data_IF_327127671769
#
_entry.id   IF_327127671769
#
_cell.length_a   1.000
_cell.length_b   1.000
_cell.length_c   1.000
_cell.angle_alpha   90.00
_cell.angle_beta   90.00
_cell.angle_gamma   90.00
#
_symmetry.space_group_name_H-M   'P 1'
#
loop_
_entity.id
_entity.type
_entity.pdbx_description
1 polymer ?
#
# COMPACT_ATOMS: atom_id res chain seq x y z
N UNK A 1 18.68 29.48 -31.22
CA UNK A 1 19.33 28.32 -30.21
C UNK A 1 19.04 26.97 -30.45
N UNK A 2 19.74 25.95 -30.45
CA UNK A 2 18.94 24.55 -30.25
C UNK A 2 18.56 24.33 -29.13
N UNK A 3 16.73 23.86 -29.01
CA UNK A 3 16.57 23.50 -27.19
C UNK A 3 17.12 22.20 -27.03
N UNK A 4 17.81 22.52 -25.55
CA UNK A 4 18.32 21.95 -24.71
C UNK A 4 17.97 20.21 -24.60
N UNK A 5 18.94 19.32 -24.79
CA UNK A 5 18.33 17.96 -24.77
C UNK A 5 17.86 17.79 -23.45
N UNK A 6 16.56 16.32 -23.97
CA UNK A 6 16.00 15.85 -22.60
C UNK A 6 17.17 15.60 -21.45
N UNK A 7 18.26 15.42 -21.53
CA UNK A 7 19.10 14.84 -20.25
C UNK A 7 19.51 16.54 -19.59
N UNK A 8 19.82 17.02 -20.54
CA UNK A 8 20.33 18.49 -19.85
C UNK A 8 18.86 18.55 -18.74
N UNK A 9 18.14 19.10 -19.44
CA UNK A 9 16.54 19.22 -19.04
C UNK A 9 16.55 18.61 -17.49
N UNK A 10 16.67 17.42 -17.76
CA UNK A 10 16.76 16.51 -16.26
C UNK A 10 17.70 16.59 -15.09
N UNK A 11 18.90 16.82 -15.33
CA UNK A 11 19.98 16.87 -14.80
C UNK A 11 19.73 18.61 -14.20
N UNK A 12 19.19 19.72 -14.85
CA UNK A 12 19.21 20.99 -14.58
C UNK A 12 18.26 20.70 -13.52
N UNK A 13 16.92 20.10 -13.80
CA UNK A 13 15.73 19.78 -12.87
C UNK A 13 16.06 19.25 -11.42
N UNK A 14 17.13 18.30 -11.59
CA UNK A 14 17.87 17.55 -10.49
C UNK A 14 18.62 17.99 -9.48
N UNK A 15 19.47 19.72 -10.02
CA UNK A 15 20.08 20.05 -9.30
C UNK A 15 19.27 21.04 -8.74
N UNK A 16 18.93 22.10 -9.30
CA UNK A 16 17.69 23.08 -9.06
C UNK A 16 16.76 22.76 -7.71
N UNK A 17 15.75 21.42 -7.99
CA UNK A 17 15.00 20.79 -7.02
C UNK A 17 15.72 20.42 -6.00
N UNK A 18 16.88 19.39 -6.06
CA UNK A 18 17.67 18.94 -4.70
C UNK A 18 17.89 20.55 -4.08
N UNK A 19 18.67 21.22 -4.38
CA UNK A 19 18.74 22.40 -4.02
C UNK A 19 17.79 23.42 -3.36
N UNK A 20 16.56 23.46 -3.54
CA UNK A 20 14.98 23.75 -2.33
C UNK A 20 15.18 22.64 -1.51
N UNK A 21 15.17 21.41 -1.94
CA UNK A 21 15.06 20.57 -0.72
C UNK A 21 16.31 20.38 0.16
N UNK A 22 17.31 20.16 -0.43
CA UNK A 22 18.24 20.82 1.03
C UNK A 22 18.63 22.23 1.50
N UNK A 23 18.13 23.25 1.21
CA UNK A 23 17.96 24.20 2.05
C UNK A 23 16.65 23.92 2.51
N UNK A 24 15.40 23.92 2.58
CA UNK A 24 14.63 23.57 3.12
C UNK A 24 14.82 22.58 4.76
N UNK A 25 15.85 21.37 4.21
CA UNK A 25 16.19 21.09 5.79
C UNK A 25 16.92 21.85 6.42
N UNK A 26 18.08 22.64 5.47
CA UNK A 26 19.10 23.18 6.94
C UNK A 26 18.31 24.63 7.14
N UNK A 27 17.38 24.86 6.78
CA UNK A 27 16.72 26.03 7.46
C UNK A 27 15.61 25.56 8.59
N UNK A 28 15.41 24.42 8.70
CA UNK A 28 14.42 24.04 9.52
C UNK A 28 14.90 23.28 10.71
N UNK A 29 16.49 22.96 10.27
CA UNK A 29 17.15 22.23 11.10
C UNK A 29 16.83 20.76 10.85
N UNK A 30 16.61 20.19 10.08
CA UNK A 30 15.76 18.71 10.02
C UNK A 30 17.15 17.73 9.80
N UNK A 31 16.68 16.66 10.36
CA UNK A 31 18.06 15.75 9.73
C UNK A 31 18.30 15.37 8.34
N UNK A 32 19.23 15.57 7.93
CA UNK A 32 19.46 15.01 6.53
C UNK A 32 19.31 13.78 6.04
N UNK A 33 19.05 13.29 4.40
CA UNK A 33 18.82 12.00 4.31
C UNK A 33 20.13 11.43 4.47
N UNK A 34 20.09 10.28 4.92
CA UNK A 34 21.55 9.26 5.05
C UNK A 34 21.31 8.00 4.78
N UNK A 35 22.27 7.14 4.24
CA UNK A 35 22.18 5.85 4.47
C UNK A 35 23.03 5.10 5.80
N UNK A 36 23.44 6.39 6.55
CA UNK A 36 24.13 5.61 7.64
C UNK A 36 22.91 5.40 8.50
N UNK A 37 23.16 4.65 9.60
CA UNK A 37 22.54 4.35 10.70
C UNK A 37 21.65 5.21 11.59
N UNK A 38 22.15 6.55 11.88
CA UNK A 38 21.36 7.85 11.83
C UNK A 38 20.53 8.36 11.44
N UNK A 39 20.62 8.02 10.49
CA UNK A 39 19.50 8.60 8.65
C UNK A 39 18.41 8.31 9.10
N UNK A 40 17.75 9.41 9.09
CA UNK A 40 16.06 9.53 8.91
C UNK A 40 15.41 8.43 8.23
N UNK A 41 14.45 7.62 9.05
CA UNK A 41 13.62 6.71 8.68
C UNK A 41 12.74 7.20 7.24
N UNK A 42 12.10 8.33 7.18
CA UNK A 42 11.30 9.12 6.79
C UNK A 42 12.14 10.36 6.07
N UNK A 43 11.69 10.71 4.89
CA UNK A 43 11.58 12.03 4.18
C UNK A 43 10.17 12.75 4.70
N UNK A 44 9.78 13.22 5.37
CA UNK A 44 8.20 14.36 5.58
C UNK A 44 8.76 15.94 5.15
N UNK A 45 7.79 15.94 3.93
CA UNK A 45 7.96 17.38 4.04
C UNK A 45 6.27 17.80 4.50
N UNK A 46 6.01 18.46 5.20
CA UNK A 46 4.53 18.96 5.41
C UNK A 46 3.41 19.64 4.48
N UNK A 47 2.26 19.12 3.83
CA UNK A 47 1.30 19.51 2.78
C UNK A 47 1.32 21.18 2.53
N UNK A 48 1.28 21.76 3.31
CA UNK A 48 1.92 23.34 3.40
C UNK A 48 2.80 24.13 2.53
N UNK A 49 3.82 23.11 3.00
CA UNK A 49 5.02 23.45 2.20
C UNK A 49 5.18 23.29 0.54
N UNK A 50 3.81 23.78 0.42
CA UNK A 50 4.17 23.13 -1.67
C UNK A 50 5.10 23.15 -2.48
N UNK A 51 5.92 23.95 -2.07
CA UNK A 51 7.06 24.89 -3.16
C UNK A 51 7.99 23.57 -3.01
N UNK A 52 8.57 23.08 -1.83
CA UNK A 52 9.47 21.83 -1.12
C UNK A 52 8.77 20.51 -1.85
N UNK A 53 7.41 20.43 -1.55
CA UNK A 53 6.78 18.81 -2.25
C UNK A 53 7.36 18.60 -3.13
N UNK A 54 6.58 19.80 -4.18
CA UNK A 54 6.66 19.93 -5.59
C UNK A 54 8.20 19.85 -5.99
N UNK A 55 8.96 20.02 -5.59
CA UNK A 55 10.72 20.22 -5.80
C UNK A 55 11.01 18.64 -5.19
N UNK A 56 10.95 18.32 -4.33
CA UNK A 56 11.20 16.81 -3.61
C UNK A 56 10.05 15.64 -4.95
N UNK A 57 8.93 15.71 -5.51
CA UNK A 57 8.53 14.75 -6.20
C UNK A 57 9.25 15.27 -7.40
N UNK A 58 9.52 16.42 -7.96
CA UNK A 58 10.37 16.82 -9.36
C UNK A 58 11.60 15.94 -9.06
N UNK A 59 12.45 15.83 -7.99
CA UNK A 59 13.67 15.25 -8.19
C UNK A 59 13.79 13.90 -8.18
N UNK A 60 12.85 12.93 -7.98
CA UNK A 60 12.31 11.96 -7.95
C UNK A 60 12.27 11.31 -8.91
N UNK A 61 11.28 12.04 -9.65
CA UNK A 61 10.54 11.72 -11.00
C UNK A 61 11.77 12.22 -11.83
N UNK A 62 12.73 13.24 -11.92
CA UNK A 62 14.04 13.27 -12.89
C UNK A 62 14.98 12.60 -12.75
N UNK A 63 15.23 11.84 -11.28
CA UNK A 63 16.44 10.88 -11.02
C UNK A 63 16.22 9.67 -11.64
N UNK A 64 14.53 9.21 -12.14
CA UNK A 64 14.64 7.42 -12.46
C UNK A 64 14.60 8.44 -13.90
N UNK A 65 13.60 8.93 -14.52
CA UNK A 65 13.74 9.09 -15.80
C UNK A 65 14.84 9.60 -16.39
N UNK A 66 16.19 10.23 -15.96
CA UNK A 66 17.48 10.13 -16.19
C UNK A 66 18.08 8.87 -16.41
N UNK A 67 18.03 8.09 -15.22
CA UNK A 67 18.54 6.68 -15.30
C UNK A 67 17.82 5.92 -15.84
N UNK A 68 16.97 5.63 -16.24
CA UNK A 68 16.34 4.63 -17.44
C UNK A 68 17.03 5.25 -18.92
N UNK A 69 16.51 6.80 -18.80
CA UNK A 69 17.02 7.33 -20.38
C UNK A 69 18.90 6.78 -20.42
N UNK A 70 19.21 6.69 -19.65
CA UNK A 70 21.35 6.53 -19.64
C UNK A 70 21.53 5.71 -19.97
N UNK A 71 20.63 4.21 -19.48
CA UNK A 71 20.50 3.33 -19.44
C UNK A 71 20.06 2.81 -21.13
N UNK A 72 19.69 3.12 -21.64
CA UNK A 72 18.74 3.20 -22.99
C UNK A 72 18.25 1.42 -23.18
N UNK A 73 17.67 1.00 -24.52
CA UNK A 73 16.17 -0.13 -24.38
C UNK A 73 17.25 -1.28 -23.82
N UNK A 74 18.52 -1.67 -24.28
CA UNK A 74 19.21 -2.81 -24.47
C UNK A 74 19.21 -3.28 -22.86
N UNK A 75 20.03 -2.02 -22.34
CA UNK A 75 20.18 -2.12 -20.97
C UNK A 75 19.09 -2.09 -19.27
N UNK A 76 18.16 -1.37 -20.32
CA UNK A 76 16.90 -1.35 -19.43
C UNK A 76 16.24 -2.72 -19.26
N UNK A 77 16.47 -3.44 -20.44
CA UNK A 77 15.81 -4.61 -20.48
C UNK A 77 16.37 -6.17 -19.68
N UNK A 78 18.15 -5.45 -19.66
CA UNK A 78 19.01 -6.33 -19.31
C UNK A 78 19.36 -6.57 -17.71
N UNK A 79 18.43 -5.08 -17.39
CA UNK A 79 18.47 -4.69 -16.07
C UNK A 79 17.55 -5.09 -14.79
N UNK A 80 16.49 -6.10 -15.38
CA UNK A 80 15.49 -6.59 -14.56
C UNK A 80 15.73 -7.57 -13.86
N UNK A 81 15.59 -7.24 -12.59
CA UNK A 81 16.59 -8.57 -11.49
C UNK A 81 15.23 -9.07 -10.69
N UNK A 82 15.14 -10.29 -10.17
CA UNK A 82 14.48 -10.26 -8.65
C UNK A 82 15.30 -10.55 -7.84
N UNK A 83 16.62 -10.38 -7.58
CA UNK A 83 17.49 -10.52 -6.85
C UNK A 83 17.28 -9.65 -5.71
N UNK A 84 16.44 -8.43 -5.74
CA UNK A 84 16.26 -7.45 -4.99
C UNK A 84 15.50 -8.13 -3.88
N UNK A 85 14.37 -8.92 -4.34
CA UNK A 85 13.10 -9.58 -3.88
C UNK A 85 13.66 -10.72 -2.75
N UNK A 86 14.35 -12.03 -3.35
CA UNK A 86 15.26 -12.82 -3.18
C UNK A 86 16.14 -12.53 -1.86
N UNK A 87 16.78 -11.41 -2.07
CA UNK A 87 17.83 -10.80 -1.12
C UNK A 87 17.00 -10.72 0.09
N UNK A 88 15.97 -9.81 0.14
CA UNK A 88 15.01 -9.31 1.22
C UNK A 88 14.37 -10.88 1.75
N UNK A 89 14.33 -11.44 1.26
CA UNK A 89 13.47 -12.53 1.50
C UNK A 89 14.61 -13.51 2.48
N UNK A 90 15.73 -13.86 1.90
CA UNK A 90 16.62 -14.03 3.06
C UNK A 90 17.08 -13.42 4.19
N UNK A 91 16.97 -11.94 4.03
CA UNK A 91 17.10 -11.10 5.34
C UNK A 91 16.02 -11.51 6.17
N UNK A 92 14.72 -11.61 6.01
CA UNK A 92 13.76 -11.72 6.36
C UNK A 92 13.30 -13.10 7.09
N UNK A 93 13.18 -14.02 6.31
CA UNK A 93 13.63 -15.81 6.28
C UNK A 93 14.24 -16.45 7.67
N UNK A 94 15.59 -15.73 7.32
CA UNK A 94 16.82 -16.17 8.49
C UNK A 94 16.96 -15.11 9.57
N UNK A 95 15.97 -14.24 9.34
CA UNK A 95 16.24 -13.02 10.55
C UNK A 95 17.05 -12.69 10.63
N UNK A 96 17.97 -12.19 9.44
CA UNK A 96 19.74 -11.97 10.17
C UNK A 96 19.75 -10.24 10.54
N UNK A 97 18.60 -9.08 10.48
CA UNK A 97 18.80 -8.47 10.66
C UNK A 97 19.07 -8.07 12.45
N UNK A 98 18.57 -9.51 13.33
CA UNK A 98 18.82 -9.63 14.53
C UNK A 98 19.97 -10.36 14.93
N UNK A 99 20.90 -10.85 14.36
CA UNK A 99 22.28 -11.72 14.23
C UNK A 99 22.62 -10.53 15.39
N UNK A 100 23.21 -9.73 14.99
CA UNK A 100 23.59 -8.62 15.73
C UNK A 100 23.26 -6.89 16.30
N UNK A 101 24.17 -6.84 17.57
CA UNK A 101 22.97 -5.30 17.98
C UNK A 101 23.10 -4.48 16.60
N UNK A 102 22.46 -3.42 17.02
CA UNK A 102 21.70 -2.18 15.74
C UNK A 102 22.99 -1.43 15.87
N UNK A 103 23.70 -0.84 17.42
CA UNK A 103 25.03 -0.44 17.13
C UNK A 103 26.00 -0.94 17.11
N UNK A 104 26.38 -2.35 17.00
CA UNK A 104 27.36 -3.17 16.78
C UNK A 104 27.84 -3.97 15.59
N UNK A 105 28.56 -4.22 15.40
CA UNK A 105 29.34 -5.02 13.93
C UNK A 105 29.43 -6.08 14.24
N UNK A 106 29.61 -7.33 12.87
CA UNK A 106 30.07 -9.09 13.26
C UNK A 106 30.38 -9.42 12.10
N UNK A 107 31.44 -10.56 12.16
CA UNK A 107 31.87 -10.82 10.83
C UNK A 107 30.62 -11.65 10.26
N UNK A 108 30.84 -11.99 9.06
CA UNK A 108 30.26 -12.92 8.15
C UNK A 108 29.78 -14.28 8.99
N UNK A 109 30.99 -15.09 9.23
CA UNK A 109 30.82 -16.21 10.14
C UNK A 109 30.20 -15.86 11.37
N UNK A 110 30.09 -15.26 11.97
CA UNK A 110 29.47 -14.81 13.41
C UNK A 110 27.50 -14.64 12.85
N UNK A 111 27.79 -13.80 11.72
CA UNK A 111 26.35 -13.82 11.30
C UNK A 111 25.88 -15.39 10.74
N UNK A 112 26.49 -15.76 9.80
CA UNK A 112 26.11 -17.19 9.57
C UNK A 112 25.87 -18.08 10.46
N UNK A 113 26.91 -18.06 11.86
CA UNK A 113 26.51 -19.27 12.67
C UNK A 113 25.09 -18.64 13.82
N UNK A 114 24.95 -17.43 13.72
CA UNK A 114 23.42 -17.02 14.23
C UNK A 114 22.28 -17.32 13.41
N UNK A 115 22.47 -17.14 12.25
CA UNK A 115 21.09 -17.93 11.23
C UNK A 115 20.74 -18.50 11.26
N UNK A 116 21.80 -19.83 10.86
CA UNK A 116 21.92 -20.77 10.46
C UNK A 116 22.48 -21.30 8.94
N UNK A 117 22.66 -20.40 8.12
CA UNK A 117 23.29 -19.80 6.93
C UNK A 117 24.54 -20.40 6.82
N UNK A 118 25.18 -21.26 6.14
CA UNK A 118 26.57 -20.91 5.41
C UNK A 118 27.41 -19.49 5.21
N UNK A 119 28.56 -19.38 5.16
CA UNK A 119 29.50 -18.04 5.37
C UNK A 119 29.13 -17.68 4.50
N UNK A 120 29.55 -18.51 3.15
CA UNK A 120 29.64 -18.46 1.62
C UNK A 120 28.39 -17.62 0.96
N UNK A 121 26.86 -18.33 1.70
CA UNK A 121 25.79 -17.82 1.10
C UNK A 121 25.27 -16.46 1.83
N UNK A 122 25.75 -16.72 3.27
CA UNK A 122 25.67 -15.17 4.00
C UNK A 122 26.37 -13.85 3.02
N UNK A 123 27.35 -14.62 2.92
CA UNK A 123 28.37 -13.30 2.55
C UNK A 123 27.64 -12.47 0.74
N UNK A 124 27.15 -13.52 -0.23
CA UNK A 124 26.53 -13.06 -1.73
C UNK A 124 25.36 -12.77 -1.26
N UNK A 125 24.40 -12.81 0.08
CA UNK A 125 23.36 -12.31 0.17
C UNK A 125 23.39 -10.73 0.82
N UNK A 126 24.83 -10.92 1.48
CA UNK A 126 24.81 -9.70 2.29
C UNK A 126 25.52 -8.54 0.83
N UNK A 127 26.40 -9.24 0.45
CA UNK A 127 26.79 -8.15 -0.23
C UNK A 127 26.14 -7.87 -2.22
N UNK A 128 25.05 -8.81 -2.18
CA UNK A 128 24.50 -7.73 -2.30
C UNK A 128 23.31 -6.80 -2.27
N UNK A 129 22.83 -7.23 -0.93
CA UNK A 129 22.06 -6.24 -0.08
C UNK A 129 22.67 -4.92 0.49
N UNK A 130 23.74 -5.15 0.19
CA UNK A 130 24.87 -3.69 0.58
C UNK A 130 24.62 -2.82 -0.24
N UNK A 131 24.16 -2.87 -1.74
CA UNK A 131 24.55 -2.64 -3.20
C UNK A 131 23.14 -1.52 -2.94
N UNK A 132 21.99 -2.32 -2.11
CA UNK A 132 20.76 -1.43 -2.20
C UNK A 132 20.90 -0.88 -0.57
N UNK A 133 21.44 -1.00 -0.09
CA UNK A 133 21.95 0.31 1.22
C UNK A 133 21.60 -0.75 2.58
N UNK A 134 21.05 -1.82 2.36
CA UNK A 134 20.26 -2.97 3.33
C UNK A 134 22.50 -3.52 4.23
N UNK A 135 22.43 -2.82 5.06
CA UNK A 135 23.49 -3.40 5.88
C UNK A 135 25.49 -2.17 4.95
N UNK A 136 26.40 -2.79 5.55
CA UNK A 136 27.27 -2.12 4.95
C UNK A 136 28.71 -2.69 5.64
N UNK A 137 29.71 -2.77 4.76
CA UNK A 137 31.02 -3.26 5.07
C UNK A 137 31.68 -2.16 5.63
N UNK A 138 31.89 -2.07 6.91
CA UNK A 138 32.98 -1.07 7.53
C UNK A 138 34.40 -0.96 7.72
N UNK A 139 34.89 -2.36 7.37
CA UNK A 139 36.24 -2.93 7.10
C UNK A 139 35.74 -3.96 7.02
N UNK A 140 37.08 -5.05 5.61
CA UNK A 140 37.12 -6.60 5.24
C UNK A 140 36.35 -7.28 6.12
N UNK A 141 35.52 -7.96 5.67
CA UNK A 141 34.89 -9.21 6.04
C UNK A 141 33.61 -8.97 7.56
N UNK A 142 33.72 -7.53 7.74
CA UNK A 142 32.71 -6.98 9.03
C UNK A 142 31.73 -6.10 8.75
N UNK A 143 30.72 -6.05 9.19
CA UNK A 143 29.46 -6.06 8.86
C UNK A 143 28.73 -5.24 10.01
N UNK A 144 28.24 -3.62 9.06
CA UNK A 144 27.07 -3.29 10.30
C UNK A 144 25.69 -2.55 9.50
N UNK A 145 25.00 -2.18 10.81
CA UNK A 145 23.35 -1.60 10.30
C UNK A 145 23.77 -0.37 9.78
N UNK A 146 22.42 -0.15 8.70
CA UNK A 146 22.46 1.18 7.83
C UNK A 146 21.24 1.54 8.42
N UNK A 147 20.84 2.75 7.92
CA UNK A 147 19.21 3.23 8.30
C UNK A 147 18.35 2.26 7.88
N UNK A 148 18.49 1.50 7.00
CA UNK A 148 17.45 0.06 6.00
C UNK A 148 17.24 -0.70 6.92
N UNK A 149 18.55 -1.57 7.07
CA UNK A 149 18.66 -2.63 7.95
C UNK A 149 18.23 -2.76 9.15
N UNK A 150 19.04 -1.38 10.12
CA UNK A 150 18.02 -0.60 11.60
C UNK A 150 16.32 -0.73 11.50
N UNK A 151 15.89 -0.15 10.15
CA UNK A 151 14.45 -0.52 10.24
C UNK A 151 13.29 -1.22 10.37
N UNK A 152 14.48 -2.46 9.77
CA UNK A 152 14.09 -4.05 9.75
C UNK A 152 14.52 -4.58 10.81
N UNK A 153 15.03 -4.04 11.65
CA UNK A 153 15.12 -4.77 13.34
C UNK A 153 14.29 -3.93 14.19
N UNK A 154 13.90 -2.65 13.99
CA UNK A 154 13.35 -2.17 15.20
C UNK A 154 11.33 -1.92 14.89
N UNK A 155 11.30 -2.18 13.46
CA UNK A 155 9.72 -1.97 13.32
C UNK A 155 8.87 -2.92 12.88
N UNK A 156 8.67 -3.49 13.69
CA UNK A 156 7.73 -5.25 13.73
C UNK A 156 6.41 -4.77 12.22
N UNK A 157 6.18 -3.95 12.51
CA UNK A 157 5.39 -3.36 10.72
C UNK A 157 5.47 -3.44 9.50
N UNK A 158 7.03 -2.87 9.56
CA UNK A 158 7.92 -2.77 8.31
C UNK A 158 8.40 -3.99 8.08
N UNK A 159 8.95 -5.21 9.30
CA UNK A 159 9.35 -5.99 8.99
C UNK A 159 8.23 -7.23 8.33
N UNK A 160 7.27 -7.04 8.65
CA UNK A 160 5.81 -8.04 8.50
C UNK A 160 5.42 -7.28 6.66
N UNK A 161 5.65 -6.17 6.59
CA UNK A 161 5.37 -5.89 5.12
C UNK A 161 6.49 -6.42 4.08
N UNK A 162 7.31 -6.48 4.63
CA UNK A 162 8.74 -7.00 4.35
C UNK A 162 8.27 -8.25 3.78
N UNK A 163 7.78 -9.30 4.60
CA UNK A 163 7.59 -10.51 4.28
C UNK A 163 6.58 -10.96 3.66
N UNK A 164 5.54 -9.92 3.44
CA UNK A 164 4.39 -10.40 2.82
C UNK A 164 5.07 -9.73 1.16
N UNK A 165 5.70 -9.12 0.74
CA UNK A 165 6.41 -8.67 -0.26
C UNK A 165 7.41 -9.57 -0.66
N UNK A 166 8.19 -10.48 -0.04
CA UNK A 166 8.79 -11.61 0.14
C UNK A 166 8.50 -12.87 0.38
N UNK A 167 7.29 -13.04 0.65
CA UNK A 167 7.17 -14.54 0.93
C UNK A 167 5.54 -14.66 0.07
N UNK A 168 4.73 -13.84 -0.05
CA UNK A 168 3.58 -13.78 -0.78
C UNK A 168 3.97 -13.16 -2.05
N UNK A 169 4.25 -11.79 -2.40
CA UNK A 169 3.87 -11.11 -3.43
C UNK A 169 4.55 -11.91 -4.28
N UNK A 170 5.91 -11.91 -4.28
CA UNK A 170 7.37 -12.50 -5.21
C UNK A 170 6.78 -13.72 -5.52
N UNK A 171 5.76 -14.95 -4.61
CA UNK A 171 5.49 -15.61 -5.31
C UNK A 171 4.18 -15.63 -6.41
N UNK A 172 2.92 -15.02 -5.71
CA UNK A 172 2.20 -14.62 -6.74
C UNK A 172 2.69 -13.96 -8.26
N UNK A 173 3.81 -13.28 -8.18
CA UNK A 173 3.85 -12.23 -8.95
C UNK A 173 5.09 -13.24 -10.43
N UNK A 174 5.96 -14.30 -9.81
CA UNK A 174 6.13 -15.55 -10.66
C UNK A 174 5.09 -16.53 -11.26
N UNK A 175 4.20 -16.70 -10.91
CA UNK A 175 3.48 -17.62 -10.98
C UNK A 175 2.09 -16.86 -11.85
N UNK A 176 2.13 -15.52 -12.37
CA UNK A 176 0.80 -15.09 -12.97
C UNK A 176 0.90 -15.09 -14.35
N UNK A 177 1.71 -15.47 -14.98
CA UNK A 177 1.82 -15.79 -16.13
C UNK A 177 1.11 -17.01 -16.23
N UNK A 178 1.70 -18.30 -15.68
CA UNK A 178 1.26 -19.52 -16.08
C UNK A 178 -0.39 -19.62 -15.62
N UNK A 179 -0.78 -18.30 -14.37
CA UNK A 179 -2.45 -18.46 -14.10
C UNK A 179 -3.25 -17.81 -15.09
N UNK A 180 -2.30 -16.42 -15.69
CA UNK A 180 -3.53 -16.24 -17.06
C UNK A 180 -3.52 -17.04 -18.10
N UNK A 181 -2.65 -18.18 -18.37
CA UNK A 181 -2.63 -19.15 -19.25
C UNK A 181 -3.70 -20.05 -18.88
N UNK A 182 -3.47 -20.71 -17.90
CA UNK A 182 -4.56 -21.48 -17.50
C UNK A 182 -5.62 -21.17 -17.11
N UNK A 183 -6.38 -19.99 -16.74
CA UNK A 183 -7.77 -20.05 -16.14
C UNK A 183 -7.80 -18.39 -17.09
N UNK A 184 -7.19 -17.88 -17.76
CA UNK A 184 -7.78 -16.47 -18.75
C UNK A 184 -7.71 -15.37 -17.86
N UNK A 185 -9.19 -14.82 -17.77
CA UNK A 185 -9.59 -13.77 -17.24
C UNK A 185 -10.30 -14.98 -15.53
N UNK A 186 -9.55 -14.48 -14.32
CA UNK A 186 -10.05 -14.91 -13.01
C UNK A 186 -11.60 -14.55 -12.73
N UNK A 187 -12.27 -15.68 -12.70
CA UNK A 187 -13.43 -15.86 -11.69
C UNK A 187 -13.41 -16.04 -10.68
N UNK A 188 -12.90 -16.94 -9.76
CA UNK A 188 -13.13 -17.40 -8.81
C UNK A 188 -11.76 -16.83 -7.90
N UNK A 189 -11.71 -16.37 -6.56
CA UNK A 189 -10.36 -15.76 -5.90
C UNK A 189 -9.03 -16.59 -5.94
N UNK A 190 -9.48 -17.94 -6.26
CA UNK A 190 -8.30 -19.03 -6.16
C UNK A 190 -8.13 -19.06 -7.67
N UNK A 191 -8.48 -18.36 -8.54
CA UNK A 191 -7.70 -18.42 -10.10
C UNK A 191 -6.58 -17.75 -10.38
N UNK A 192 -5.68 -17.35 -9.73
CA UNK A 192 -4.74 -16.65 -9.30
C UNK A 192 -2.96 -17.00 -9.52
N UNK A 193 -2.14 -16.28 -9.58
CA UNK A 193 -0.17 -16.80 -9.42
C UNK A 193 -0.30 -16.80 -8.14
N UNK A 194 -1.02 -16.28 -6.96
CA UNK A 194 -0.88 -16.38 -5.57
C UNK A 194 -0.96 -17.46 -5.01
N UNK A 195 -2.15 -18.43 -6.13
CA UNK A 195 -3.27 -19.90 -5.38
C UNK A 195 -1.92 -21.08 -6.35
N UNK A 196 -1.22 -20.31 -7.40
CA UNK A 196 -0.59 -21.25 -8.32
C UNK A 196 0.95 -21.31 -7.44
N UNK A 197 1.61 -19.80 -7.02
CA UNK A 197 3.09 -20.24 -6.22
C UNK A 197 2.94 -21.05 -4.78
N UNK A 198 1.91 -20.71 -4.52
CA UNK A 198 1.46 -21.23 -3.27
C UNK A 198 1.31 -22.73 -3.01
N UNK A 199 0.45 -23.34 -4.14
CA UNK A 199 0.19 -24.69 -4.09
C UNK A 199 -1.12 -24.97 -3.49
N UNK A 200 -2.03 -23.78 -3.71
CA UNK A 200 -3.52 -24.06 -3.16
C UNK A 200 -4.15 -23.87 -3.38
N UNK A 201 -5.94 -24.78 -3.67
CA UNK A 201 -6.89 -24.66 -4.05
C UNK A 201 -7.41 -23.19 -3.41
N UNK A 202 -6.98 -22.39 -2.65
CA UNK A 202 -7.82 -21.55 -1.59
C UNK A 202 -6.91 -20.06 -2.67
N UNK A 203 -8.12 -18.70 -2.34
CA UNK A 203 -7.68 -17.28 -2.04
C UNK A 203 -7.35 -17.11 -1.09
N UNK A 204 -6.52 -15.83 -1.67
CA UNK A 204 -5.05 -15.39 -0.08
C UNK A 204 -6.16 -15.32 1.17
N UNK A 205 -7.23 -14.53 1.06
CA UNK A 205 -8.39 -14.48 2.27
C UNK A 205 -8.55 -15.97 3.07
N UNK A 206 -8.92 -16.68 2.45
CA UNK A 206 -9.56 -17.90 3.10
C UNK A 206 -7.81 -18.53 3.13
N UNK A 207 -6.87 -19.05 2.62
CA UNK A 207 -5.81 -19.11 3.01
C UNK A 207 -5.29 -18.14 4.72
N UNK A 208 -4.99 -16.64 4.66
CA UNK A 208 -4.90 -15.89 5.56
C UNK A 208 -5.78 -16.46 6.90
N UNK A 209 -7.43 -16.91 6.96
CA UNK A 209 -8.04 -17.42 7.49
C UNK A 209 -8.09 -19.07 7.95
N UNK A 210 -7.15 -19.44 7.22
CA UNK A 210 -6.64 -20.83 7.64
C UNK A 210 -5.54 -20.70 8.24
N UNK A 211 -4.55 -19.95 8.36
CA UNK A 211 -3.11 -19.70 9.07
C UNK A 211 -2.99 -18.52 9.34
N UNK A 212 -3.45 -18.28 11.10
CA UNK A 212 -3.52 -17.29 11.92
C UNK A 212 -2.61 -16.31 11.99
N UNK A 213 -1.05 -16.62 11.76
CA UNK A 213 0.18 -16.06 12.16
C UNK A 213 0.29 -15.24 10.23
N UNK A 214 0.04 -16.13 9.42
CA UNK A 214 0.11 -15.57 8.35
C UNK A 214 -1.53 -14.27 8.30
N UNK A 215 -2.08 -14.28 8.72
CA UNK A 215 -3.18 -13.55 8.42
C UNK A 215 -3.02 -12.57 9.48
N UNK A 216 -2.10 -12.69 10.55
CA UNK A 216 -1.45 -11.17 11.53
C UNK A 216 -0.68 -10.19 11.37
N UNK A 217 0.67 -11.07 10.28
CA UNK A 217 1.53 -10.60 9.31
C UNK A 217 0.76 -9.68 8.43
N UNK A 218 -0.12 -10.48 7.56
CA UNK A 218 -1.44 -9.48 6.61
C UNK A 218 -1.85 -8.18 7.27
N UNK A 219 -1.92 -8.32 8.09
CA UNK A 219 -3.14 -7.34 9.06
C UNK A 219 -1.84 -6.15 9.15
N UNK A 220 -0.91 -6.46 10.16
CA UNK A 220 0.35 -5.58 10.33
C UNK A 220 0.75 -4.80 8.91
N UNK A 221 0.99 -5.49 8.18
CA UNK A 221 1.69 -5.13 6.46
C UNK A 221 0.45 -4.13 6.19
N UNK A 222 -0.86 -4.36 5.88
CA UNK A 222 -1.81 -3.34 6.04
C UNK A 222 -2.03 -2.46 6.57
N UNK A 223 -1.55 -2.31 8.22
CA UNK A 223 -1.14 -0.98 8.89
C UNK A 223 -0.39 -0.38 8.88
N UNK A 224 1.11 -1.19 8.47
CA UNK A 224 2.46 -0.21 8.21
C UNK A 224 1.81 0.16 6.88
N UNK A 225 1.36 -0.26 5.83
CA UNK A 225 1.25 0.73 4.00
C UNK A 225 0.16 1.85 4.59
N UNK A 226 -0.90 1.80 5.53
CA UNK A 226 -2.06 2.97 6.03
C UNK A 226 -1.38 3.76 6.93
N UNK A 227 -0.63 3.97 7.48
CA UNK A 227 -0.14 4.29 8.31
C UNK A 227 1.50 5.19 8.12
N UNK A 228 1.42 4.98 6.88
CA UNK A 228 2.47 5.68 5.93
C UNK A 228 1.30 6.42 5.00
N UNK A 229 0.86 6.40 4.93
CA UNK A 229 0.08 7.18 3.84
C UNK A 229 -1.15 8.42 5.04
N UNK A 230 -0.40 9.70 4.21
CA UNK A 230 -1.24 10.78 4.62
C UNK A 230 -2.94 10.54 4.95
N UNK A 231 -3.40 9.95 6.24
CA UNK A 231 -4.58 9.92 6.22
C UNK A 231 -5.22 11.35 6.80
N UNK A 232 -4.82 12.51 7.17
CA UNK A 232 -4.97 13.97 6.54
C UNK A 232 -5.66 14.28 5.53
N UNK A 233 -5.08 13.74 4.19
CA UNK A 233 -5.79 14.00 3.29
C UNK A 233 -7.17 13.35 3.03
N UNK A 234 -7.45 12.34 3.13
CA UNK A 234 -8.68 12.05 3.58
C UNK A 234 -9.73 12.70 4.72
N UNK A 235 -9.40 13.15 5.50
CA UNK A 235 -9.77 14.55 6.21
C UNK A 235 -10.18 15.03 5.95
N UNK A 236 -9.39 15.90 4.76
CA UNK A 236 -9.36 17.26 4.32
C UNK A 236 -9.75 17.45 2.83
N UNK A 237 -9.84 16.66 2.42
CA UNK A 237 -10.70 16.39 0.82
C UNK A 237 -12.02 15.86 0.51
N UNK A 238 -12.40 15.61 1.78
CA UNK A 238 -14.01 15.59 1.65
C UNK A 238 -14.48 16.10 2.36
N UNK A 239 -15.77 16.96 2.11
CA UNK A 239 -16.65 17.95 2.91
C UNK A 239 -17.93 16.67 4.43
N UNK A 240 -16.78 16.36 5.04
CA UNK A 240 -17.36 14.86 6.09
C UNK A 240 -18.73 15.53 6.64
N UNK A 241 -18.21 16.76 7.34
CA UNK A 241 -19.31 17.77 7.87
C UNK A 241 -20.66 18.25 7.49
N UNK A 242 -20.74 17.96 5.98
CA UNK A 242 -21.85 17.99 5.21
C UNK A 242 -22.79 16.44 5.88
N UNK A 243 -22.14 15.16 6.71
CA UNK A 243 -22.77 14.60 7.02
C UNK A 243 -23.85 14.78 8.08
N UNK A 244 -23.37 15.50 8.42
CA UNK A 244 -23.96 16.11 10.02
C UNK A 244 -23.56 14.79 11.32
N UNK A 245 -24.86 14.11 11.90
CA UNK A 245 -24.59 13.36 12.74
C UNK A 245 -24.62 12.03 11.97
N UNK A 246 -24.32 11.59 10.92
CA UNK A 246 -24.31 9.99 10.04
C UNK A 246 -23.83 9.23 11.21
N UNK A 247 -24.52 7.71 10.67
CA UNK A 247 -23.82 6.79 11.06
C UNK A 247 -23.10 6.39 9.83
N UNK A 248 -21.75 5.86 10.19
CA UNK A 248 -20.50 5.21 8.85
C UNK A 248 -20.67 4.07 8.88
N UNK A 249 -20.86 3.37 8.07
CA UNK A 249 -20.72 1.49 8.22
C UNK A 249 -19.34 1.63 7.03
N UNK A 250 -18.06 1.44 7.95
CA UNK A 250 -16.94 0.82 7.75
C UNK A 250 -16.55 -0.56 6.86
N UNK A 251 -16.86 -0.77 5.87
CA UNK A 251 -17.01 -2.42 5.60
C UNK A 251 -15.54 -2.81 4.78
N UNK A 252 -14.84 -3.81 5.67
CA UNK A 252 -13.75 -4.29 5.49
C UNK A 252 -12.73 -2.96 6.58
N UNK A 253 -12.97 -2.62 7.32
CA UNK A 253 -12.11 -2.05 8.65
C UNK A 253 -11.11 -1.83 9.03
N UNK A 254 -11.18 -3.41 9.19
CA UNK A 254 -10.11 -4.44 10.17
C UNK A 254 -10.18 -3.64 11.70
N UNK A 255 -9.05 -3.05 12.16
CA UNK A 255 -9.24 -2.69 13.27
C UNK A 255 -9.35 -1.42 13.46
N UNK A 256 -10.13 -0.07 12.64
CA UNK A 256 -10.58 0.55 12.61
C UNK A 256 -9.99 1.92 12.19
N UNK A 257 -8.62 2.15 11.86
CA UNK A 257 -7.99 2.96 12.12
C UNK A 257 -8.42 4.08 11.14
N UNK A 258 -9.10 4.11 10.33
CA UNK A 258 -9.43 5.21 9.45
C UNK A 258 -10.75 5.57 10.31
N UNK A 259 -11.69 4.76 10.65
CA UNK A 259 -13.11 5.06 11.40
C UNK A 259 -12.55 6.05 12.86
N UNK A 260 -11.17 5.49 13.57
CA UNK A 260 -10.48 6.26 14.57
C UNK A 260 -10.25 7.27 14.23
N UNK A 261 -9.42 8.09 13.28
CA UNK A 261 -9.14 9.44 12.36
C UNK A 261 -10.31 10.22 12.02
N UNK A 262 -11.13 9.26 11.73
CA UNK A 262 -12.75 10.44 11.47
C UNK A 262 -13.03 10.80 12.66
N UNK A 263 -13.38 10.26 13.70
CA UNK A 263 -14.08 10.31 14.70
C UNK A 263 -13.20 11.36 15.71
N UNK A 264 -12.12 11.20 15.71
CA UNK A 264 -11.12 12.43 16.37
C UNK A 264 -11.42 13.66 15.72
N UNK A 265 -11.54 13.64 14.52
CA UNK A 265 -11.44 14.63 13.39
C UNK A 265 -13.01 15.61 13.76
N UNK A 266 -14.00 14.72 13.51
CA UNK A 266 -15.11 14.71 13.07
C UNK A 266 -16.09 14.73 14.19
N UNK A 267 -16.56 15.11 16.04
CA UNK A 267 -16.95 14.48 16.71
C UNK A 267 -18.92 13.89 16.64
N UNK A 268 -19.24 14.68 15.39
CA UNK A 268 -20.57 14.12 15.33
C UNK A 268 -20.97 13.16 14.80
N UNK A 269 -19.85 12.14 14.14
CA UNK A 269 -19.81 11.08 13.27
C UNK A 269 -20.00 10.09 14.20
N UNK A 270 -20.79 8.72 13.88
CA UNK A 270 -20.24 7.45 14.65
C UNK A 270 -20.44 6.46 13.77
N UNK A 271 -19.39 5.59 14.14
CA UNK A 271 -18.92 4.33 13.02
C UNK A 271 -19.41 2.94 13.82
N UNK A 272 -19.26 1.80 13.10
CA UNK A 272 -19.66 0.94 12.84
C UNK A 272 -18.57 0.36 11.87
N UNK A 273 -17.83 -0.39 12.32
CA UNK A 273 -16.49 -1.10 11.48
C UNK A 273 -16.66 -2.66 11.38
N UNK A 274 -16.84 -2.87 10.43
CA UNK A 274 -17.35 -3.92 9.84
C UNK A 274 -15.78 -5.24 9.02
N UNK A 275 -15.66 -6.18 9.81
CA UNK A 275 -14.66 -7.28 9.16
C UNK A 275 -15.15 -8.47 9.73
N UNK A 276 -14.64 -9.83 9.32
CA UNK A 276 -14.82 -11.11 9.69
C UNK A 276 -14.08 -10.88 11.09
N UNK A 277 -14.43 -11.75 12.15
CA UNK A 277 -14.41 -11.79 13.32
C UNK A 277 -13.17 -11.46 13.94
N UNK A 278 -12.24 -12.49 13.34
CA UNK A 278 -10.79 -12.47 13.71
C UNK A 278 -9.75 -11.02 13.19
N UNK A 279 -10.48 -10.28 12.08
CA UNK A 279 -9.44 -9.23 11.77
C UNK A 279 -10.50 -7.92 12.86
N UNK A 280 -11.29 -8.07 13.64
CA UNK A 280 -12.12 -6.98 14.51
C UNK A 280 -11.80 -7.18 15.67
N UNK A 281 -11.37 -8.01 15.71
CA UNK A 281 -10.79 -8.89 17.47
C UNK A 281 -10.20 -7.88 18.48
N UNK A 282 -9.35 -7.79 17.78
CA UNK A 282 -8.48 -6.42 18.90
C UNK A 282 -8.59 -5.20 18.81
N UNK A 283 -9.35 -5.04 17.38
CA UNK A 283 -9.60 -3.37 17.37
C UNK A 283 -10.02 -2.52 18.33
N UNK A 284 -11.41 -3.08 19.34
CA UNK A 284 -11.69 -1.97 20.63
C UNK A 284 -10.30 -1.71 21.16
N UNK A 285 -9.33 -2.37 21.10
CA UNK A 285 -8.18 -1.85 21.97
C UNK A 285 -7.52 -1.08 21.34
N UNK A 286 -7.67 -0.58 20.00
CA UNK A 286 -6.77 0.78 19.58
C UNK A 286 -7.90 2.11 19.74
N UNK A 287 -9.18 1.85 20.42
CA UNK A 287 -9.58 2.60 19.98
C UNK A 287 -10.12 4.14 21.41
N UNK A 288 -9.01 5.22 21.20
CA UNK A 288 -9.17 6.22 22.61
C UNK A 288 -10.23 6.27 23.27
N UNK A 289 -10.13 6.12 24.55
CA UNK A 289 -11.62 6.40 24.99
C UNK A 289 -12.36 7.60 25.28
N UNK A 290 -12.06 8.71 24.77
CA UNK A 290 -12.61 9.70 24.53
C UNK A 290 -13.05 10.11 23.27
N UNK A 291 -13.21 8.53 22.49
CA UNK A 291 -13.98 8.27 21.15
C UNK A 291 -15.04 7.28 21.21
N UNK A 292 -14.40 5.94 21.98
CA UNK A 292 -14.99 4.70 22.10
C UNK A 292 -16.42 4.57 22.23
N UNK A 293 -17.18 5.59 22.37
CA UNK A 293 -18.84 5.57 22.81
C UNK A 293 -19.33 5.46 21.24
N UNK A 294 -18.47 5.93 20.52
CA UNK A 294 -18.75 6.14 19.23
C UNK A 294 -18.31 5.46 17.79
N UNK A 295 -17.54 4.39 18.08
CA UNK A 295 -16.99 3.21 17.45
C UNK A 295 -17.61 1.89 17.61
N UNK A 296 -18.60 1.37 17.16
CA UNK A 296 -18.50 -0.08 17.35
C UNK A 296 -17.57 -1.04 16.56
N UNK A 297 -17.62 -2.29 16.95
CA UNK A 297 -17.42 -3.30 15.82
C UNK A 297 -17.96 -4.46 15.85
N UNK A 298 -18.32 -5.06 14.57
CA UNK A 298 -19.45 -5.81 14.34
C UNK A 298 -18.68 -6.84 13.15
N UNK A 299 -18.99 -8.44 13.40
CA UNK A 299 -18.40 -9.04 12.53
C UNK A 299 -19.50 -9.71 11.41
N UNK A 300 -18.88 -9.58 10.28
CA UNK A 300 -19.77 -9.34 8.83
C UNK A 300 -18.96 -9.88 7.38
N UNK A 301 -19.68 -10.38 6.92
CA UNK A 301 -18.98 -10.70 5.65
C UNK A 301 -20.20 -10.16 4.63
N UNK A 302 -19.37 -9.49 3.71
CA UNK A 302 -19.76 -8.58 2.82
C UNK A 302 -20.23 -9.43 1.10
N UNK A 303 -19.94 -10.40 1.43
CA UNK A 303 -20.61 -11.19 0.41
C UNK A 303 -21.97 -11.69 0.70
N UNK A 304 -22.86 -11.45 2.04
CA UNK A 304 -23.82 -11.61 2.61
C UNK A 304 -24.74 -10.64 2.62
N UNK A 305 -26.02 -10.48 2.56
CA UNK A 305 -26.67 -9.12 2.95
C UNK A 305 -26.78 -8.59 4.18
N UNK A 306 -26.36 -7.10 3.99
CA UNK A 306 -25.84 -5.98 5.16
C UNK A 306 -26.92 -6.36 6.33
N UNK A 307 -26.50 -6.53 7.37
CA UNK A 307 -27.51 -6.95 8.35
C UNK A 307 -28.11 -5.60 9.13
N UNK A 308 -26.98 -4.46 8.78
CA UNK A 308 -27.68 -2.70 9.63
C UNK A 308 -28.46 -2.27 8.84
N UNK A 309 -29.55 -1.80 9.06
CA UNK A 309 -30.31 -1.23 8.43
C UNK A 309 -30.77 0.42 8.67
N UNK A 310 -31.07 1.11 7.63
CA UNK A 310 -31.60 2.48 7.15
C UNK A 310 -30.07 3.46 7.59
N UNK A 311 -29.09 2.97 6.88
CA UNK A 311 -27.74 3.08 6.59
C UNK A 311 -27.15 4.67 6.42
N UNK A 312 -26.75 5.92 6.60
CA UNK A 312 -26.52 7.10 6.27
C UNK A 312 -25.19 7.05 5.51
N UNK A 313 -24.16 6.39 5.52
CA UNK A 313 -23.19 6.16 4.90
C UNK A 313 -22.67 4.67 5.21
N UNK A 314 -21.91 3.97 3.82
CA UNK A 314 -21.38 2.91 3.63
C UNK A 314 -19.66 3.24 3.15
N UNK A 315 -19.10 3.14 3.69
CA UNK A 315 -17.60 3.80 3.64
C UNK A 315 -16.33 2.24 2.88
N UNK A 316 -16.07 2.01 2.50
CA UNK A 316 -15.25 0.63 1.54
C UNK A 316 -13.75 1.85 1.49
N UNK A 317 -12.70 1.09 1.92
CA UNK A 317 -11.55 1.69 1.46
C UNK A 317 -10.69 0.47 1.22
N UNK A 318 -10.04 -0.05 -0.40
CA UNK A 318 -9.20 -1.00 -0.40
C UNK A 318 -9.17 -1.91 -0.83
N UNK A 319 -11.30 -2.34 -0.93
CA UNK A 319 -12.17 -3.48 -1.13
C UNK A 319 -12.01 -4.13 -2.34
N UNK A 320 -12.70 -2.87 -3.63
CA UNK A 320 -13.65 -3.57 -4.25
C UNK A 320 -12.44 -4.10 -5.47
N UNK A 321 -10.61 -3.11 -5.66
CA UNK A 321 -9.71 -3.77 -6.05
C UNK A 321 -9.49 -5.22 -6.01
N UNK A 322 -9.56 -5.66 -4.78
CA UNK A 322 -9.60 -7.33 -4.47
C UNK A 322 -10.29 -8.18 -4.83
N UNK A 323 -11.99 -7.72 -5.52
CA UNK A 323 -12.49 -8.49 -5.95
C UNK A 323 -12.82 -8.46 -7.86
N UNK A 324 -13.38 -9.99 -8.23
CA UNK A 324 -13.68 -9.48 -9.76
C UNK A 324 -14.76 -9.14 -9.75
N UNK A 325 -15.15 -8.53 -11.10
CA UNK A 325 -16.22 -7.87 -11.16
C UNK A 325 -17.23 -8.33 -11.04
N UNK A 326 -17.83 -9.73 -11.11
CA UNK A 326 -19.25 -10.00 -10.45
C UNK A 326 -19.23 -10.24 -8.83
N UNK A 327 -18.12 -10.63 -8.56
CA UNK A 327 -18.07 -10.26 -6.97
C UNK A 327 -18.12 -8.57 -6.35
N UNK A 328 -17.42 -7.82 -6.99
CA UNK A 328 -17.92 -6.69 -6.82
C UNK A 328 -19.30 -6.17 -6.61
N UNK A 329 -20.03 -6.38 -8.03
CA UNK A 329 -21.61 -6.07 -8.06
C UNK A 329 -22.26 -7.07 -6.95
N UNK A 330 -21.97 -7.97 -6.62
CA UNK A 330 -22.57 -9.13 -5.30
C UNK A 330 -22.51 -8.21 -4.23
N UNK A 331 -21.26 -7.59 -3.48
CA UNK A 331 -20.85 -7.02 -2.79
C UNK A 331 -21.92 -5.69 -2.76
N UNK A 332 -21.94 -4.75 -3.77
CA UNK A 332 -23.11 -3.80 -3.73
C UNK A 332 -24.13 -4.18 -3.73
N UNK A 333 -25.21 -5.19 -4.41
CA UNK A 333 -25.92 -5.71 -4.24
C UNK A 333 -26.67 -6.36 -2.86
N UNK A 334 -25.75 -6.79 -1.78
CA UNK A 334 -25.57 -6.82 -0.67
C UNK A 334 -25.92 -5.62 0.39
N UNK A 335 -25.55 -4.73 0.06
CA UNK A 335 -25.64 -3.55 0.48
C UNK A 335 -26.83 -2.91 0.35
N UNK A 336 -27.89 -3.02 -0.61
CA UNK A 336 -29.12 -2.45 -0.72
C UNK A 336 -30.24 -2.49 -0.25
N UNK A 337 -30.25 -3.86 0.73
CA UNK A 337 -31.28 -3.63 1.82
C UNK A 337 -30.87 -3.03 3.16
N UNK A 338 -29.97 -2.53 3.22
CA UNK A 338 -29.47 -1.28 4.17
C UNK A 338 -29.47 -0.31 3.61
N UNK A 339 -29.55 0.30 2.36
CA UNK A 339 -29.73 1.43 2.16
C UNK A 339 -31.48 2.25 2.67
N UNK A 340 -31.11 3.45 2.48
CA UNK A 340 -32.40 4.23 2.55
C UNK A 340 -32.29 5.34 1.23
N UNK A 341 -33.28 6.48 0.73
CA UNK A 341 -33.10 7.00 0.31
C UNK A 341 -32.04 7.91 0.91
N UNK A 342 -30.99 8.70 -0.54
CA UNK A 342 -30.25 9.37 0.28
C UNK A 342 -29.11 9.28 0.74
N UNK A 343 -29.04 7.82 0.90
CA UNK A 343 -27.73 6.97 1.61
C UNK A 343 -26.54 7.31 0.37
N UNK A 344 -25.33 7.33 1.33
CA UNK A 344 -24.38 7.80 0.20
C UNK A 344 -23.31 6.05 0.52
N UNK A 345 -22.63 5.80 -0.71
CA UNK A 345 -21.63 4.79 -0.90
C UNK A 345 -20.13 5.84 -0.84
N UNK A 346 -19.21 5.97 -0.16
CA UNK A 346 -17.64 6.65 -0.19
C UNK A 346 -17.04 5.31 0.08
N UNK A 347 -16.23 5.10 -1.52
CA UNK A 347 -15.20 4.09 -1.75
C UNK A 347 -14.20 5.27 -2.29
N UNK A 348 -13.17 4.73 -1.88
CA UNK A 348 -11.79 5.18 -1.50
C UNK A 348 -10.85 3.84 -2.58
N UNK A 349 -10.72 4.29 -3.61
CA UNK A 349 -9.30 3.74 -4.24
C UNK A 349 -8.72 4.28 -4.90
N UNK A 350 -7.79 3.66 -5.54
CA UNK A 350 -7.23 3.85 -6.85
C UNK A 350 -8.04 4.06 -8.23
N UNK A 351 -7.71 5.06 -8.82
CA UNK A 351 -8.77 5.25 -10.61
C UNK A 351 -7.46 5.16 -11.02
N UNK A 352 -8.41 4.56 -11.98
CA UNK A 352 -7.09 3.60 -13.13
C UNK A 352 -7.51 5.02 -14.34
N UNK A 353 -6.23 5.65 -15.07
CA UNK A 353 -6.21 6.62 -15.60
C UNK A 353 -5.38 5.94 -17.20
N UNK A 354 -6.10 6.90 -18.11
CA UNK A 354 -5.69 6.91 -18.94
C UNK A 354 -4.12 6.80 -19.80
N UNK A 355 -3.00 5.61 -20.41
CA UNK A 355 -1.84 6.04 -20.61
C UNK A 355 -1.31 7.19 -20.87
N UNK A 356 -0.33 7.80 -20.24
CA UNK A 356 0.29 10.02 -20.14
C UNK A 356 -0.24 10.35 -19.81
N UNK A 357 -1.89 9.82 -18.64
CA UNK A 357 -2.51 11.02 -18.08
C UNK A 357 -1.83 11.45 -16.66
N UNK A 358 -0.92 10.45 -16.39
CA UNK A 358 0.28 10.91 -14.76
C UNK A 358 1.45 10.90 -15.28
N UNK A 359 2.01 11.67 -14.47
CA UNK A 359 3.36 11.78 -14.58
C UNK A 359 4.14 10.07 -14.57
N UNK A 360 5.42 9.85 -15.79
CA UNK A 360 5.63 8.60 -15.78
C UNK A 360 5.73 7.44 -14.35
N UNK A 361 6.42 8.16 -13.28
CA UNK A 361 6.34 7.82 -11.89
C UNK A 361 5.09 7.34 -11.33
N UNK A 362 4.29 8.46 -11.08
CA UNK A 362 3.24 8.19 -10.78
C UNK A 362 1.90 6.93 -11.40
N UNK A 363 1.77 7.21 -12.83
CA UNK A 363 1.81 6.09 -13.95
C UNK A 363 2.41 4.89 -13.03
N UNK A 364 3.31 4.17 -13.36
CA UNK A 364 4.33 3.14 -12.82
C UNK A 364 4.07 2.50 -11.29
N UNK A 365 3.86 3.17 -10.74
CA UNK A 365 3.44 3.15 -9.64
C UNK A 365 1.67 2.53 -9.05
N UNK A 366 1.26 3.46 -10.17
CA UNK A 366 -0.24 2.62 -10.50
C UNK A 366 -0.85 1.83 -11.24
N UNK A 367 0.23 1.59 -12.28
CA UNK A 367 -0.05 -0.24 -13.26
C UNK A 367 0.46 -0.89 -11.92
N UNK A 368 1.66 -0.79 -11.68
CA UNK A 368 2.19 -1.82 -10.14
C UNK A 368 1.04 -2.25 -9.58
N UNK A 369 0.48 -1.29 -9.01
CA UNK A 369 -0.71 -1.83 -8.16
C UNK A 369 -1.49 -2.79 -8.75
N UNK A 370 -2.10 -2.16 -9.86
CA UNK A 370 -2.66 -2.79 -11.33
C UNK A 370 -2.34 -5.00 -11.31
N UNK A 371 -1.22 -4.31 -11.65
CA UNK A 371 -0.65 -6.00 -11.39
C UNK A 371 -0.35 -6.58 -10.21
N UNK A 372 -0.31 -6.02 -9.18
CA UNK A 372 -0.52 -6.92 -7.85
C UNK A 372 -1.91 -7.57 -8.08
N UNK A 373 -3.37 -6.46 -8.10
CA UNK A 373 -3.81 -7.00 -8.03
C UNK A 373 -4.58 -8.35 -8.92
N UNK A 374 -3.99 -8.51 -10.38
CA UNK A 374 -4.02 -9.67 -10.96
C UNK A 374 -2.92 -10.54 -10.07
N UNK A 375 -1.78 -10.65 -10.07
CA UNK A 375 -1.35 -11.49 -9.44
C UNK A 375 -1.88 -12.39 -7.82
N UNK A 376 -2.23 -11.46 -7.28
CA UNK A 376 -2.92 -12.05 -5.71
C UNK A 376 -4.61 -12.11 -5.94
N UNK A 377 -5.15 -11.42 -6.37
CA UNK A 377 -6.65 -11.91 -6.26
C UNK A 377 -7.36 -12.08 -7.89
N UNK A 378 -6.46 -12.05 -9.62
CA UNK A 378 -6.47 -11.67 -10.89
C UNK A 378 -8.10 -11.02 -11.08
N UNK A 379 -7.83 -10.21 -10.47
CA UNK A 379 -8.77 -8.85 -10.11
C UNK A 379 -7.96 -7.57 -10.52
N UNK A 380 -8.23 -6.23 -10.62
CA UNK A 380 -7.71 -5.17 -11.19
C UNK A 380 -7.93 -4.01 -10.58
N UNK A 381 -7.38 -2.65 -10.37
CA UNK A 381 -7.54 -1.41 -10.60
C UNK A 381 -8.89 -0.94 -11.60
N UNK A 382 -9.87 -0.05 -10.99
CA UNK A 382 -10.98 0.33 -11.95
C UNK A 382 -11.05 1.91 -12.48
N UNK A 383 -11.46 2.00 -13.68
CA UNK A 383 -11.37 3.22 -14.18
C UNK A 383 -12.59 3.76 -13.74
N UNK A 384 -12.77 4.97 -14.15
CA UNK A 384 -14.20 5.66 -14.09
C UNK A 384 -14.98 4.97 -14.67
N UNK A 385 -15.14 4.48 -15.67
CA UNK A 385 -15.93 3.83 -17.04
C UNK A 385 -16.22 2.49 -16.35
N UNK A 386 -15.38 2.00 -15.88
CA UNK A 386 -15.65 0.17 -15.05
C UNK A 386 -16.53 0.96 -13.83
N UNK A 387 -16.58 1.48 -12.81
CA UNK A 387 -17.14 1.71 -12.07
C UNK A 387 -19.02 2.24 -12.54
N UNK A 388 -18.68 3.31 -13.62
CA UNK A 388 -19.99 3.14 -14.28
C UNK A 388 -20.33 1.72 -14.28
N UNK A 389 -20.51 1.01 -15.11
CA UNK A 389 -20.54 0.14 -15.22
C UNK A 389 -20.99 -0.83 -14.92
N UNK A 390 -20.00 -1.58 -13.36
CA UNK A 390 -20.39 -2.13 -11.76
C UNK A 390 -21.79 -1.76 -11.19
N UNK A 391 -21.93 -0.17 -11.22
CA UNK A 391 -23.09 0.59 -10.90
C UNK A 391 -24.54 -0.02 -11.37
N UNK A 392 -23.92 0.18 -12.48
CA UNK A 392 -25.20 0.10 -13.70
C UNK A 392 -25.60 -1.25 -13.55
N UNK A 393 -24.60 -2.48 -13.67
CA UNK A 393 -25.05 -4.15 -13.87
C UNK A 393 -25.56 -4.36 -11.73
N UNK A 394 -25.02 -3.66 -11.07
CA UNK A 394 -25.29 -3.52 -9.76
C UNK A 394 -27.04 -3.57 -9.47
N UNK A 395 -27.15 -1.93 -9.94
CA UNK A 395 -28.46 -1.41 -10.18
C UNK A 395 -28.57 -0.14 -10.09
N UNK A 396 -29.43 0.37 -11.13
CA UNK A 396 -29.40 1.44 -11.37
C UNK A 396 -29.63 2.65 -11.15
N UNK A 397 -30.23 2.74 -9.79
CA UNK A 397 -30.62 3.64 -8.59
C UNK A 397 -28.76 3.64 -7.75
N UNK A 398 -27.95 3.74 -7.96
CA UNK A 398 -26.91 4.12 -7.93
C UNK A 398 -26.30 5.23 -8.31
N UNK A 399 -25.98 6.38 -8.28
CA UNK A 399 -25.95 7.73 -9.28
C UNK A 399 -24.25 8.02 -8.36
N UNK A 400 -23.62 8.06 -9.29
CA UNK A 400 -21.81 8.61 -8.90
C UNK A 400 -22.58 9.57 -9.11
N UNK A 401 -22.00 10.73 -7.86
CA UNK A 401 -22.19 11.98 -7.88
C UNK A 401 -20.91 12.95 -7.84
N UNK A 402 -19.69 12.45 -7.39
CA UNK A 402 -18.53 12.94 -7.62
C UNK A 402 -17.16 12.07 -7.29
N UNK A 403 -16.06 12.06 -7.34
CA UNK A 403 -14.88 11.31 -7.97
C UNK A 403 -13.87 13.00 -7.46
N UNK A 404 -13.30 12.65 -5.95
CA UNK A 404 -12.16 13.77 -5.15
C UNK A 404 -10.66 13.16 -5.35
N UNK A 405 -9.64 13.42 -6.10
CA UNK A 405 -8.43 12.75 -5.81
C UNK A 405 -7.89 13.53 -4.49
N UNK A 406 -7.41 12.57 -3.77
CA UNK A 406 -6.83 12.76 -2.53
C UNK A 406 -5.40 13.53 -2.87
N UNK A 407 -5.35 14.42 -3.01
CA UNK A 407 -3.97 15.41 -3.00
C UNK A 407 -2.95 14.81 -4.07
N UNK A 408 -2.06 14.57 -4.26
CA UNK A 408 -0.55 13.99 -4.90
C UNK A 408 -1.11 12.38 -4.41
N UNK A 409 -1.95 11.48 -4.34
CA UNK A 409 -2.36 10.25 -3.87
C UNK A 409 -2.82 9.65 -5.10
N UNK A 410 -2.47 8.62 -5.29
CA UNK A 410 -3.40 7.48 -6.75
C UNK A 410 -4.32 7.07 -6.06
N UNK A 411 -5.10 7.62 -4.91
CA UNK A 411 -6.36 6.85 -4.63
C UNK A 411 -7.35 8.16 -4.68
N UNK A 412 -8.94 8.13 -5.10
CA UNK A 412 -10.01 9.18 -5.09
C UNK A 412 -10.84 8.59 -4.04
N UNK A 413 -11.80 9.37 -3.51
CA UNK A 413 -13.24 9.19 -3.10
C UNK A 413 -13.96 9.60 -4.17
N UNK A 414 -14.71 7.90 -4.17
CA UNK A 414 -15.97 8.07 -5.11
C UNK A 414 -17.13 8.25 -4.39
N UNK A 415 -17.71 9.53 -4.76
CA UNK A 415 -19.55 9.23 -3.79
C UNK A 415 -19.91 9.06 -4.89
N UNK A 416 -20.94 7.74 -3.98
CA UNK A 416 -22.43 7.51 -4.89
C UNK A 416 -23.44 7.24 -3.99
N UNK A 417 -24.51 7.89 -4.46
CA UNK A 417 -25.94 7.89 -3.70
C UNK A 417 -27.21 7.07 -4.27
N UNK A 418 -27.56 6.74 -3.35
CA UNK A 418 -28.58 5.38 -3.23
C UNK A 418 -29.68 6.28 -3.78
N UNK A 419 -30.49 6.36 -4.63
CA UNK A 419 -31.65 7.23 -5.21
C UNK A 419 -33.28 6.12 -5.42
N UNK A 420 -32.69 5.02 -4.55
CA UNK A 420 -33.97 3.97 -4.52
C UNK A 420 -34.83 4.34 -2.79
N UNK A 421 -35.91 3.96 -2.99
CA UNK A 421 -36.80 4.31 -1.68
C UNK A 421 -36.20 2.97 -0.61
#
# INVERSE_FOLDING_TARGET
MASPSQMIVLATTISSCTAIVNEYFLKNQLPLPSFDISGPSRIIIPPHEKEVAAAYAEVLKATMELHHLMLGPTAALMSTSAMDSMSLQFIYAYDIVNTFPINGEATYEQISEKCGLNVIDTHRILGYAMTNHIFKEVRPGVVAHTAASKLLASDPLLTDYVGIVTEERFQAAAHTVEAVQKFGYAKEPNQTGYSIGHRTNKGLYEELSAHPSRGKRFANAMCAFTSRNDLSLLCERYDWRSLNSATIVDVGGGYGPISISLAKNFPDLNFIVQDFAGAIAEGPAYVPAEISDRINFMAYDMLTPQAVRNIDVIFFRAIFHNWTDHYCIKILRNQIPALKKGSRLLIVEPLLVESGELPWHEERRLRTMNLNMLSYFGSREKSMEDWKELFREADERFEIKNAVKLGDSLTSILEVMWTGE
#
